data_IF_334964227123
#
_entry.id   IF_334964227123
#
_cell.length_a   1.000
_cell.length_b   1.000
_cell.length_c   1.000
_cell.angle_alpha   90.00
_cell.angle_beta   90.00
_cell.angle_gamma   90.00
#
_symmetry.space_group_name_H-M   'P 1'
#
loop_
_entity.id
_entity.type
_entity.pdbx_description
1 polymer ?
#
# COMPACT_ATOMS: atom_id res chain seq x y z
N UNK A 1 -12.99 11.09 -3.52
CA UNK A 1 -12.00 10.59 -4.14
C UNK A 1 -11.07 11.86 -4.30
N UNK A 2 -10.23 12.11 -3.44
CA UNK A 2 -8.96 12.83 -3.72
C UNK A 2 -7.79 12.45 -4.26
N UNK A 3 -7.78 13.03 -5.41
CA UNK A 3 -6.55 12.27 -6.17
C UNK A 3 -5.47 13.74 -6.15
N UNK A 4 -4.19 12.84 -5.44
CA UNK A 4 -2.89 13.65 -5.44
C UNK A 4 -2.34 14.31 -6.73
N UNK A 5 -2.51 15.51 -7.26
CA UNK A 5 -1.55 16.02 -7.83
C UNK A 5 -0.25 16.44 -7.66
N UNK A 6 0.34 15.16 -8.54
CA UNK A 6 1.41 15.11 -8.36
C UNK A 6 2.38 15.86 -9.71
N UNK A 7 2.82 17.25 -9.30
CA UNK A 7 3.21 18.74 -9.93
C UNK A 7 4.34 17.87 -11.14
N UNK A 8 4.53 18.46 -12.52
CA UNK A 8 6.09 18.61 -13.00
C UNK A 8 5.77 19.72 -14.10
N UNK A 9 6.80 20.33 -13.71
CA UNK A 9 6.91 21.77 -14.11
C UNK A 9 7.92 21.80 -15.60
N UNK A 10 7.29 22.25 -16.78
CA UNK A 10 8.03 22.13 -18.07
C UNK A 10 7.96 23.74 -18.63
N UNK A 11 9.16 24.21 -18.41
CA UNK A 11 9.64 25.67 -18.96
C UNK A 11 9.65 25.48 -20.34
N UNK A 12 8.87 26.74 -21.37
CA UNK A 12 9.53 26.88 -22.48
C UNK A 12 10.09 28.11 -22.19
N UNK A 13 10.97 28.30 -22.89
CA UNK A 13 11.77 29.13 -22.84
C UNK A 13 11.20 30.50 -23.78
N UNK A 14 10.74 31.80 -23.28
CA UNK A 14 10.35 33.07 -24.08
C UNK A 14 11.62 33.80 -23.81
N UNK A 15 12.53 34.65 -24.73
CA UNK A 15 13.20 35.74 -24.34
C UNK A 15 12.24 36.64 -23.45
N UNK A 16 13.64 36.93 -22.44
CA UNK A 16 13.29 38.26 -21.67
C UNK A 16 12.99 39.57 -22.22
N UNK A 17 11.44 39.88 -21.91
CA UNK A 17 11.06 41.59 -22.02
C UNK A 17 9.70 41.38 -22.54
N UNK A 18 8.57 41.68 -21.33
CA UNK A 18 7.38 41.92 -21.63
C UNK A 18 6.11 40.70 -21.29
N UNK A 19 6.22 40.46 -19.93
CA UNK A 19 4.79 40.55 -19.40
C UNK A 19 3.77 39.31 -19.81
N UNK A 20 4.40 38.83 -20.23
CA UNK A 20 2.96 37.49 -20.24
C UNK A 20 3.47 35.88 -20.85
N UNK A 21 3.89 35.35 -19.64
CA UNK A 21 4.52 33.75 -19.19
C UNK A 21 3.36 32.83 -19.71
N UNK A 22 3.40 31.93 -19.99
CA UNK A 22 2.39 30.86 -20.25
C UNK A 22 3.33 29.61 -20.05
N UNK A 23 2.46 29.40 -18.41
CA UNK A 23 2.43 28.29 -17.55
C UNK A 23 2.22 26.97 -18.33
N UNK A 24 2.83 26.07 -18.42
CA UNK A 24 2.19 24.68 -18.93
C UNK A 24 1.80 23.73 -17.33
N UNK A 25 0.87 23.17 -17.66
CA UNK A 25 0.20 22.40 -16.22
C UNK A 25 -0.98 21.30 -17.16
N UNK A 26 -0.40 19.80 -16.44
CA UNK A 26 -0.81 18.34 -16.43
C UNK A 26 -1.37 18.13 -17.44
N UNK A 27 -1.24 17.29 -17.87
CA UNK A 27 -1.74 15.50 -18.69
C UNK A 27 -2.42 14.73 -17.79
N UNK A 28 -3.81 13.87 -17.68
CA UNK A 28 -3.78 12.96 -17.28
C UNK A 28 -4.42 11.79 -18.66
N UNK A 29 -3.68 10.55 -18.15
CA UNK A 29 -3.24 9.80 -19.31
C UNK A 29 -4.84 8.98 -19.58
N UNK A 30 -4.37 8.27 -20.75
CA UNK A 30 -5.48 7.79 -21.93
C UNK A 30 -5.42 8.03 -23.28
N UNK A 31 -4.89 7.47 -23.90
CA UNK A 31 -5.22 7.28 -25.62
C UNK A 31 -6.10 6.95 -25.81
N UNK A 32 -7.29 8.58 -26.00
CA UNK A 32 -8.67 8.65 -27.29
C UNK A 32 -8.88 9.81 -27.42
N UNK A 33 -8.35 10.77 -26.56
CA UNK A 33 -9.12 12.16 -26.84
C UNK A 33 -8.05 13.06 -26.47
N UNK A 34 -6.78 12.87 -26.57
CA UNK A 34 -5.80 14.36 -25.88
C UNK A 34 -6.10 15.56 -26.24
N UNK A 35 -6.68 16.28 -25.32
CA UNK A 35 -6.64 18.20 -25.45
C UNK A 35 -5.68 18.25 -24.49
N UNK A 36 -5.07 19.44 -24.66
CA UNK A 36 -3.77 19.91 -23.81
C UNK A 36 -4.35 21.19 -23.42
N UNK A 37 -5.01 21.67 -22.29
CA UNK A 37 -4.91 22.85 -22.13
C UNK A 37 -3.59 23.86 -21.66
N UNK A 38 -3.83 25.19 -22.16
CA UNK A 38 -3.02 25.91 -22.33
C UNK A 38 -3.62 27.00 -21.46
N UNK A 39 -2.84 27.57 -20.60
CA UNK A 39 -3.13 29.03 -19.28
C UNK A 39 -2.23 30.08 -19.55
N UNK A 40 -3.25 31.61 -20.34
CA UNK A 40 -2.50 32.63 -20.36
C UNK A 40 -3.11 33.53 -18.88
N UNK A 41 -1.88 33.81 -18.73
CA UNK A 41 -1.95 34.68 -17.02
C UNK A 41 -1.26 35.93 -17.39
N UNK A 42 -2.61 37.24 -17.05
CA UNK A 42 -1.97 38.70 -17.21
C UNK A 42 -1.69 39.00 -15.65
N UNK A 43 -0.85 39.01 -15.23
CA UNK A 43 0.32 39.26 -13.57
C UNK A 43 0.27 40.87 -14.16
N UNK A 44 -0.22 41.76 -15.03
CA UNK A 44 -0.09 43.51 -14.99
C UNK A 44 -0.91 43.93 -14.63
N UNK A 45 -1.16 45.25 -14.68
CA UNK A 45 -2.36 46.21 -13.94
C UNK A 45 -3.00 46.55 -15.12
N UNK A 46 -2.58 46.29 -16.71
CA UNK A 46 -3.49 46.87 -17.65
C UNK A 46 -3.67 45.42 -18.61
N UNK A 47 -5.32 45.70 -19.01
CA UNK A 47 -5.71 44.82 -19.91
C UNK A 47 -4.95 44.71 -20.77
N UNK A 48 -4.69 43.12 -21.37
CA UNK A 48 -4.15 42.90 -22.10
C UNK A 48 -4.53 42.24 -23.91
N UNK A 49 -4.24 42.68 -24.80
CA UNK A 49 -4.83 41.66 -25.92
C UNK A 49 -4.06 40.63 -26.44
N UNK A 50 -4.56 39.65 -26.25
CA UNK A 50 -4.08 37.72 -26.59
C UNK A 50 -4.38 37.11 -27.37
N UNK A 51 -3.55 37.02 -28.54
CA UNK A 51 -4.38 36.06 -29.82
C UNK A 51 -3.16 34.67 -29.48
N UNK A 52 -4.28 33.16 -29.30
CA UNK A 52 -3.42 32.40 -29.35
C UNK A 52 -2.87 32.25 -30.51
N UNK A 53 -1.89 31.24 -30.98
CA UNK A 53 -1.62 30.36 -32.23
C UNK A 53 -2.58 29.54 -32.59
N UNK A 54 -3.03 29.71 -34.02
CA UNK A 54 -3.82 28.56 -34.21
C UNK A 54 -3.10 27.34 -34.12
N UNK A 55 -1.69 26.70 -34.47
CA UNK A 55 -1.36 25.93 -34.19
C UNK A 55 0.21 25.32 -33.24
N UNK A 56 0.25 24.79 -32.64
CA UNK A 56 1.39 24.67 -31.73
C UNK A 56 2.39 23.34 -32.02
N UNK A 57 3.42 23.42 -32.13
CA UNK A 57 4.51 22.48 -32.29
C UNK A 57 4.61 21.69 -30.73
N UNK A 58 4.79 19.99 -30.08
CA UNK A 58 5.14 19.74 -29.34
C UNK A 58 6.71 19.59 -29.34
N UNK A 59 7.41 19.68 -28.64
CA UNK A 59 9.08 19.15 -28.36
C UNK A 59 9.18 17.64 -28.26
N UNK A 60 9.65 17.50 -28.98
CA UNK A 60 10.58 16.09 -28.90
C UNK A 60 10.67 15.27 -29.75
N UNK A 61 11.35 13.73 -29.87
CA UNK A 61 11.71 13.21 -30.95
C UNK A 61 10.43 12.75 -32.05
N UNK A 62 9.17 13.63 -31.62
CA UNK A 62 7.99 12.95 -32.90
C UNK A 62 7.27 14.42 -32.86
N UNK A 63 7.19 15.11 -33.80
CA UNK A 63 6.07 15.97 -34.31
C UNK A 63 5.25 16.23 -34.32
N UNK A 64 4.92 16.50 -33.08
CA UNK A 64 3.28 16.77 -33.27
C UNK A 64 2.52 18.45 -33.08
N UNK A 65 1.08 18.24 -34.10
CA UNK A 65 0.68 19.74 -34.52
C UNK A 65 -0.76 19.76 -33.45
N UNK A 66 -0.41 20.67 -32.51
CA UNK A 66 -2.21 21.01 -31.66
C UNK A 66 -2.36 21.94 -32.26
N UNK A 67 -4.05 21.54 -33.10
CA UNK A 67 -4.57 22.76 -33.19
C UNK A 67 -5.49 23.30 -32.52
N UNK A 68 -5.77 24.70 -31.81
CA UNK A 68 -6.90 25.11 -31.19
C UNK A 68 -7.11 26.48 -31.97
N UNK A 69 -8.75 27.21 -30.79
CA UNK A 69 -9.22 28.59 -31.41
C UNK A 69 -7.98 30.12 -31.69
N UNK A 70 -7.83 29.97 -32.79
CA UNK A 70 -7.05 31.64 -32.97
C UNK A 70 -7.95 32.46 -33.02
N UNK A 71 -8.72 32.85 -31.96
CA UNK A 71 -9.74 33.83 -31.83
C UNK A 71 -9.25 34.75 -30.92
N UNK A 72 -8.86 36.03 -31.18
CA UNK A 72 -8.49 36.88 -30.03
C UNK A 72 -8.84 37.42 -28.67
N UNK A 73 -8.92 37.30 -27.45
CA UNK A 73 -9.47 38.16 -26.48
C UNK A 73 -8.77 39.10 -25.50
N UNK A 74 -9.68 39.24 -25.19
CA UNK A 74 -9.18 40.36 -23.87
C UNK A 74 -8.87 40.02 -22.57
N UNK A 75 -7.60 39.90 -21.68
CA UNK A 75 -7.11 39.07 -20.59
C UNK A 75 -7.21 40.43 -19.29
N UNK A 76 -7.99 40.68 -18.78
CA UNK A 76 -7.84 41.65 -17.58
C UNK A 76 -6.69 41.45 -16.80
N UNK A 77 -6.18 42.90 -16.07
CA UNK A 77 -5.29 42.52 -15.18
C UNK A 77 -5.53 41.68 -14.00
N UNK A 78 -4.54 41.09 -13.44
CA UNK A 78 -4.53 39.98 -12.27
C UNK A 78 -5.58 38.94 -12.65
N UNK A 79 -5.27 38.33 -14.01
CA UNK A 79 -6.96 37.21 -14.31
C UNK A 79 -6.06 36.31 -15.03
N UNK A 80 -6.85 35.01 -15.64
CA UNK A 80 -6.34 33.87 -16.45
C UNK A 80 -6.92 33.32 -16.90
N UNK A 81 -7.21 32.84 -18.00
CA UNK A 81 -7.83 32.05 -19.23
C UNK A 81 -7.29 30.97 -19.80
N UNK A 82 -8.00 29.94 -19.79
CA UNK A 82 -8.01 28.64 -19.97
C UNK A 82 -7.92 28.33 -21.43
N UNK A 83 -7.36 27.84 -22.25
CA UNK A 83 -7.60 27.80 -23.59
C UNK A 83 -7.37 26.28 -24.16
N UNK A 84 -8.24 25.58 -24.62
CA UNK A 84 -7.95 23.94 -24.99
C UNK A 84 -7.40 23.73 -26.50
N UNK A 85 -6.66 22.76 -26.93
CA UNK A 85 -5.80 22.48 -28.09
C UNK A 85 -6.61 21.19 -28.42
N UNK A 86 -6.34 20.58 -29.50
CA UNK A 86 -6.77 18.97 -29.62
C UNK A 86 -5.37 18.82 -30.46
N UNK A 87 -4.97 17.13 -30.56
CA UNK A 87 -4.20 17.09 -31.55
C UNK A 87 -5.02 17.39 -32.89
N UNK A 88 -3.78 17.59 -34.03
CA UNK A 88 -3.89 17.55 -35.10
C UNK A 88 -4.23 16.02 -35.90
N UNK A 89 -5.84 15.30 -36.43
CA UNK A 89 -5.28 14.02 -36.78
C UNK A 89 -4.52 13.77 -38.28
N UNK A 90 -3.49 13.56 -37.96
CA UNK A 90 -2.48 13.11 -38.90
C UNK A 90 -3.17 12.23 -40.31
N UNK A 91 -4.19 12.72 -41.21
CA UNK A 91 -4.71 11.73 -42.39
C UNK A 91 -3.88 10.56 -42.50
N UNK A 92 -4.29 10.21 -42.54
CA UNK A 92 -3.22 8.53 -43.10
C UNK A 92 -2.70 8.54 -44.69
N UNK A 93 -2.46 8.46 -45.49
CA UNK A 93 -1.85 8.48 -46.82
C UNK A 93 -2.67 7.57 -47.23
N UNK A 94 -3.22 7.55 -48.43
CA UNK A 94 -3.76 6.59 -49.44
C UNK A 94 -2.77 5.35 -49.56
N UNK A 95 -3.30 3.73 -49.41
CA UNK A 95 -2.50 2.70 -49.39
C UNK A 95 -2.16 2.55 -50.40
N UNK A 96 -1.18 2.22 -51.27
CA UNK A 96 -1.10 1.82 -52.88
C UNK A 96 -1.66 0.74 -52.93
N UNK A 97 -2.45 0.03 -54.01
CA UNK A 97 -2.87 -0.96 -54.03
C UNK A 97 -1.71 -1.68 -54.24
N UNK A 98 -1.77 -3.08 -54.02
CA UNK A 98 -0.97 -4.43 -53.17
C UNK A 98 -0.11 -5.12 -54.61
N UNK A 99 0.14 -4.42 -56.07
CA UNK A 99 0.20 -5.03 -57.27
C UNK A 99 1.50 -4.49 -57.63
N UNK A 100 2.33 -3.79 -56.75
CA UNK A 100 3.07 -2.87 -57.30
C UNK A 100 4.74 -2.87 -56.37
N UNK A 101 4.86 -3.40 -55.41
CA UNK A 101 5.64 -3.74 -54.36
C UNK A 101 6.42 -5.09 -54.16
N UNK A 102 7.61 -4.38 -54.99
CA UNK A 102 8.50 -5.62 -55.12
C UNK A 102 8.63 -6.54 -53.16
N UNK A 103 8.69 -7.98 -53.39
CA UNK A 103 8.45 -8.77 -52.19
C UNK A 103 10.23 -8.21 -51.66
N UNK A 104 10.47 -7.69 -50.49
CA UNK A 104 11.06 -7.50 -49.78
C UNK A 104 10.93 -8.03 -48.63
N UNK A 105 11.65 -8.99 -47.83
CA UNK A 105 11.62 -9.76 -46.72
C UNK A 105 11.01 -8.74 -45.75
N UNK A 106 10.04 -9.01 -45.27
CA UNK A 106 9.79 -7.53 -43.97
C UNK A 106 10.48 -8.34 -42.87
N UNK A 107 11.31 -7.98 -42.25
CA UNK A 107 11.90 -8.31 -40.98
C UNK A 107 10.69 -8.06 -39.97
N UNK A 108 10.25 -9.03 -39.54
CA UNK A 108 8.96 -8.82 -38.42
C UNK A 108 9.90 -7.69 -37.36
N UNK A 109 8.95 -7.20 -37.13
CA UNK A 109 9.31 -5.89 -36.33
C UNK A 109 9.39 -6.53 -34.67
N UNK A 110 10.57 -6.78 -34.08
CA UNK A 110 10.38 -6.75 -32.74
C UNK A 110 10.15 -6.06 -32.02
N UNK A 111 8.85 -6.20 -31.32
CA UNK A 111 7.62 -5.16 -30.51
C UNK A 111 8.91 -5.61 -29.59
N UNK A 112 9.65 -3.87 -29.46
CA UNK A 112 10.31 -4.10 -27.86
C UNK A 112 9.50 -3.82 -26.78
N UNK A 113 8.79 -4.69 -26.33
CA UNK A 113 7.99 -4.72 -25.17
C UNK A 113 8.68 -3.61 -24.33
N UNK A 114 7.95 -2.41 -24.53
CA UNK A 114 8.57 -1.08 -23.24
C UNK A 114 8.36 -2.12 -21.89
N UNK A 115 8.99 -2.55 -21.43
CA UNK A 115 9.29 -3.03 -20.32
C UNK A 115 8.88 -1.74 -19.07
N UNK A 116 7.72 -2.17 -18.77
CA UNK A 116 7.00 -1.69 -17.93
C UNK A 116 7.23 -2.38 -16.25
N UNK A 117 7.94 -3.45 -16.56
CA UNK A 117 8.36 -4.62 -15.51
C UNK A 117 9.19 -3.81 -14.95
N UNK A 118 10.18 -2.64 -15.09
CA UNK A 118 11.40 -2.28 -14.02
C UNK A 118 10.78 -2.19 -12.57
N UNK A 119 9.82 -0.56 -12.77
CA UNK A 119 9.94 0.36 -11.59
C UNK A 119 8.76 -0.45 -10.77
N UNK A 120 7.35 -1.13 -11.36
CA UNK A 120 6.73 -2.28 -10.48
C UNK A 120 7.38 -3.74 -9.72
N UNK A 121 8.17 -4.20 -11.07
CA UNK A 121 9.20 -5.18 -10.04
C UNK A 121 9.82 -4.84 -9.16
N UNK A 122 10.42 -3.44 -8.90
CA UNK A 122 11.82 -3.40 -7.99
C UNK A 122 10.86 -2.59 -6.85
N UNK A 123 9.69 -1.81 -6.74
CA UNK A 123 8.91 -1.93 -5.57
C UNK A 123 8.26 -3.30 -5.18
N UNK A 124 7.39 -4.49 -6.18
CA UNK A 124 6.96 -5.66 -5.50
C UNK A 124 7.59 -6.10 -4.42
N UNK A 125 8.94 -6.56 -5.01
CA UNK A 125 9.97 -7.18 -4.43
C UNK A 125 10.05 -6.31 -3.53
N UNK A 126 9.85 -5.73 -2.76
CA UNK A 126 10.03 -4.89 -1.58
C UNK A 126 9.06 -4.92 -0.63
N UNK A 127 7.96 -5.12 -1.12
CA UNK A 127 6.70 -5.94 -0.49
C UNK A 127 6.53 -6.97 0.21
N UNK A 128 6.57 -7.40 1.43
CA UNK A 128 6.17 -8.66 2.12
C UNK A 128 5.08 -8.72 3.26
N UNK A 129 4.58 -9.68 2.76
CA UNK A 129 3.74 -10.01 4.29
C UNK A 129 4.19 -10.03 5.71
N UNK A 130 3.31 -8.92 6.44
CA UNK A 130 3.61 -8.66 7.61
C UNK A 130 3.12 -9.61 8.46
N UNK A 131 1.53 -9.61 8.89
CA UNK A 131 0.86 -10.54 9.84
C UNK A 131 -0.19 -11.25 8.42
N UNK A 132 -0.48 -12.13 9.22
CA UNK A 132 -1.56 -13.09 8.78
C UNK A 132 -3.03 -12.01 7.79
N UNK A 133 -3.23 -12.32 6.08
CA UNK A 133 -4.30 -11.54 5.54
C UNK A 133 -5.45 -12.61 5.65
N UNK A 134 -6.61 -12.38 6.03
CA UNK A 134 -7.70 -13.05 6.03
C UNK A 134 -9.28 -12.25 5.79
N UNK A 135 -9.99 -12.84 5.63
CA UNK A 135 -11.20 -12.29 5.48
C UNK A 135 -12.21 -13.56 6.46
N UNK A 136 -12.83 -13.54 7.78
CA UNK A 136 -13.38 -14.46 8.17
C UNK A 136 -14.92 -13.75 8.26
N UNK A 137 -16.00 -14.37 8.62
CA UNK A 137 -17.62 -14.39 9.12
C UNK A 137 -17.83 -15.27 9.86
N UNK A 138 -18.35 -15.13 11.54
CA UNK A 138 -18.96 -15.99 11.60
C UNK A 138 -20.11 -16.62 11.55
N UNK A 139 -20.17 -18.19 11.96
CA UNK A 139 -20.84 -18.93 11.72
C UNK A 139 -22.57 -18.42 11.76
N UNK A 140 -23.05 -17.56 12.21
CA UNK A 140 -24.22 -17.22 12.80
C UNK A 140 -24.71 -15.79 11.35
N UNK A 141 -23.19 -15.49 11.03
CA UNK A 141 -23.41 -14.54 9.87
C UNK A 141 -24.15 -12.71 10.85
N UNK A 142 -23.37 -12.75 11.85
CA UNK A 142 -23.44 -11.35 12.90
C UNK A 142 -22.86 -10.19 12.30
N UNK A 143 -20.91 -10.81 12.54
CA UNK A 143 -20.31 -10.27 12.31
C UNK A 143 -19.36 -10.71 11.11
N UNK A 144 -18.59 -9.89 10.94
CA UNK A 144 -16.95 -10.36 10.11
C UNK A 144 -15.50 -9.41 10.72
N UNK A 145 -14.43 -10.61 10.29
CA UNK A 145 -13.42 -9.99 11.07
C UNK A 145 -12.21 -9.78 9.45
N UNK A 146 -11.75 -9.01 9.00
CA UNK A 146 -10.64 -9.00 8.39
C UNK A 146 -9.80 -8.21 8.38
N UNK A 147 -8.33 -8.98 8.15
CA UNK A 147 -6.88 -8.22 8.74
C UNK A 147 -5.82 -8.41 7.01
N UNK A 148 -5.53 -7.20 6.48
CA UNK A 148 -4.61 -7.02 5.81
C UNK A 148 -3.62 -6.41 6.50
N UNK A 149 -2.36 -7.23 5.87
CA UNK A 149 -0.67 -6.31 6.67
C UNK A 149 0.30 -6.52 5.45
N UNK A 150 1.53 -5.48 5.54
CA UNK A 150 2.77 -5.52 4.67
C UNK A 150 3.67 -5.14 5.44
N UNK A 151 4.76 -5.38 5.13
CA UNK A 151 6.05 -4.93 5.17
C UNK A 151 7.10 -4.16 3.87
N UNK A 152 7.54 -2.83 4.25
CA UNK A 152 8.01 -2.78 2.98
C UNK A 152 9.71 -2.50 3.58
N UNK A 153 10.21 -3.15 2.53
CA UNK A 153 11.95 -2.69 2.79
C UNK A 153 12.01 -1.51 2.33
N UNK A 154 12.62 -0.40 3.30
CA UNK A 154 13.10 0.67 2.93
C UNK A 154 14.36 1.22 1.91
N UNK A 155 15.68 0.19 2.38
CA UNK A 155 16.44 0.23 1.72
C UNK A 155 16.85 -1.28 1.22
N UNK A 156 17.29 -0.62 -0.87
CA UNK A 156 17.53 -1.68 -1.43
C UNK A 156 19.34 -2.18 -0.93
N UNK A 157 19.03 -3.58 0.09
CA UNK A 157 20.39 -3.96 -0.25
C UNK A 157 21.98 -4.05 -0.95
N UNK A 158 21.36 -3.41 -1.83
CA UNK A 158 22.58 -3.59 -3.02
C UNK A 158 22.63 -2.10 -3.79
N UNK A 159 21.57 -1.50 -2.94
CA UNK A 159 21.70 -0.06 -3.02
C UNK A 159 23.22 0.56 -2.33
N UNK A 160 23.29 1.81 -3.11
CA UNK A 160 25.00 2.89 -2.73
C UNK A 160 24.59 3.13 -1.08
N UNK A 161 23.48 3.45 -1.08
CA UNK A 161 23.44 3.91 0.88
C UNK A 161 23.64 2.54 1.89
N UNK A 162 22.97 1.57 1.11
CA UNK A 162 23.31 0.42 2.35
C UNK A 162 24.34 -0.17 2.14
N UNK A 163 24.95 -0.35 1.07
CA UNK A 163 26.64 -0.90 0.50
C UNK A 163 27.25 0.43 1.70
N UNK A 164 27.53 1.44 1.95
CA UNK A 164 27.83 2.46 2.12
C UNK A 164 27.48 1.80 4.14
N UNK A 165 26.02 1.72 4.06
CA UNK A 165 25.57 1.72 5.81
C UNK A 165 24.75 0.14 5.63
N UNK A 166 25.58 -0.68 6.41
CA UNK A 166 24.76 -1.84 5.54
C UNK A 166 23.41 -2.50 6.96
N UNK A 167 23.81 -1.33 7.68
CA UNK A 167 22.66 -1.45 8.74
C UNK A 167 21.62 -1.00 8.25
N UNK A 168 21.52 -0.12 7.08
CA UNK A 168 19.96 0.46 6.76
C UNK A 168 19.18 -0.67 6.09
N UNK A 169 19.78 -2.14 5.40
CA UNK A 169 19.65 -2.84 4.93
C UNK A 169 18.12 -3.88 5.71
N UNK A 170 18.07 -3.39 6.69
CA UNK A 170 17.42 -4.12 7.85
C UNK A 170 16.21 -3.22 8.32
N UNK A 171 16.26 -2.06 7.99
CA UNK A 171 15.31 -1.23 8.40
C UNK A 171 13.68 -1.63 7.59
N UNK A 172 12.60 -1.86 8.45
CA UNK A 172 11.19 -2.14 7.75
C UNK A 172 10.28 -0.90 7.98
N UNK A 173 9.50 -0.70 7.05
CA UNK A 173 8.19 0.03 7.41
C UNK A 173 6.88 -1.39 7.67
N UNK A 174 6.33 -1.33 8.34
CA UNK A 174 5.05 -2.40 8.35
C UNK A 174 3.85 -1.39 8.56
N UNK A 175 2.51 -1.68 7.96
CA UNK A 175 1.50 -1.34 8.59
C UNK A 175 0.28 -2.74 8.25
N UNK A 176 -0.12 -2.32 9.47
CA UNK A 176 -1.15 -3.79 9.30
C UNK A 176 -2.75 -3.17 9.22
N UNK A 177 -3.75 -3.88 9.04
CA UNK A 177 -5.03 -3.12 9.80
C UNK A 177 -6.24 -4.81 9.87
N UNK A 178 -6.87 -4.11 11.11
CA UNK A 178 -7.38 -4.88 11.54
C UNK A 178 -8.74 -4.41 11.75
N UNK A 179 -10.16 -5.25 11.14
CA UNK A 179 -11.76 -4.61 11.08
C UNK A 179 -12.46 -5.77 11.32
N UNK A 180 -13.40 -4.92 12.54
CA UNK A 180 -14.57 -6.20 12.79
C UNK A 180 -15.93 -5.06 12.65
N UNK A 181 -16.39 -5.87 11.55
CA UNK A 181 -17.29 -5.89 10.70
C UNK A 181 -19.23 -6.27 11.65
N UNK A 182 -20.01 -5.09 11.77
CA UNK A 182 -21.08 -5.86 12.36
C UNK A 182 -22.04 -5.96 10.95
N UNK A 183 -21.96 -7.19 10.06
CA UNK A 183 -23.08 -7.41 8.99
C UNK A 183 -24.14 -7.69 9.24
N UNK A 184 -24.82 -8.26 10.89
CA UNK A 184 -25.93 -8.07 11.14
C UNK A 184 -26.93 -7.34 11.54
N UNK A 185 -26.06 -5.97 11.45
CA UNK A 185 -26.97 -5.07 11.97
C UNK A 185 -27.27 -3.60 11.09
N UNK A 186 -28.41 -2.77 11.30
CA UNK A 186 -28.69 -2.00 10.37
C UNK A 186 -27.75 -0.99 9.91
N UNK A 187 -27.48 -1.24 8.85
CA UNK A 187 -26.69 -0.10 7.52
C UNK A 187 -25.24 -0.75 7.85
N UNK A 188 -25.14 -2.26 8.44
CA UNK A 188 -23.66 -2.96 8.57
C UNK A 188 -22.99 -2.14 8.75
N UNK A 189 -22.88 -1.74 9.88
CA UNK A 189 -21.49 -0.45 10.22
C UNK A 189 -20.82 -1.27 10.71
N UNK A 190 -19.01 -0.51 10.66
CA UNK A 190 -17.90 -1.25 11.10
C UNK A 190 -18.12 -0.91 12.24
N UNK A 191 -18.22 -2.17 13.28
CA UNK A 191 -17.71 -1.92 14.56
C UNK A 191 -16.42 -0.93 15.41
N UNK A 192 -15.64 -1.52 14.82
CA UNK A 192 -13.96 -1.19 14.94
C UNK A 192 -13.22 -1.32 13.95
N UNK A 193 -12.07 -0.70 14.13
CA UNK A 193 -10.71 -1.34 13.00
C UNK A 193 -9.54 -0.24 13.61
N UNK A 194 -8.72 -0.93 13.67
CA UNK A 194 -7.26 -1.00 14.76
C UNK A 194 -6.62 -0.81 13.42
N UNK A 195 -5.93 0.31 13.17
CA UNK A 195 -4.48 0.73 12.30
C UNK A 195 -3.17 0.58 12.76
N UNK A 196 -2.29 -0.41 12.31
CA UNK A 196 -1.24 -0.75 13.01
C UNK A 196 0.11 -0.83 12.38
N UNK A 197 0.39 1.32 12.28
CA UNK A 197 1.75 0.40 11.41
C UNK A 197 2.82 0.78 12.36
N UNK A 198 4.03 0.74 11.70
CA UNK A 198 5.25 0.24 12.30
C UNK A 198 6.49 0.51 11.74
N UNK A 199 7.57 0.80 12.28
CA UNK A 199 8.80 1.11 11.92
C UNK A 199 10.17 0.23 12.93
N UNK A 200 10.54 -0.89 12.43
CA UNK A 200 11.34 -1.47 12.62
C UNK A 200 13.07 -1.78 12.54
N UNK A 201 13.60 -2.32 12.88
CA UNK A 201 14.72 -2.88 12.26
C UNK A 201 14.88 -4.54 12.71
N UNK A 202 15.13 -4.96 11.68
CA UNK A 202 15.14 -7.03 11.25
C UNK A 202 16.32 -7.26 10.99
N UNK A 203 16.85 -8.29 11.61
CA UNK A 203 17.73 -9.33 11.34
C UNK A 203 17.34 -10.98 11.39
N UNK A 204 17.49 -11.08 10.13
CA UNK A 204 16.68 -12.48 9.56
C UNK A 204 18.07 -13.36 10.05
N UNK A 205 18.02 -14.55 10.28
CA UNK A 205 18.94 -15.84 10.54
C UNK A 205 20.58 -15.25 11.08
N UNK A 206 20.10 -14.53 12.59
CA UNK A 206 21.58 -14.62 13.59
C UNK A 206 22.16 -15.46 13.37
N UNK A 207 21.35 -16.68 13.94
CA UNK A 207 22.54 -17.49 14.47
C UNK A 207 21.49 -18.86 13.88
N UNK A 208 21.83 -20.11 13.82
CA UNK A 208 21.64 -21.17 13.72
C UNK A 208 21.83 -21.82 14.88
N UNK A 209 20.81 -22.04 15.84
CA UNK A 209 20.77 -22.58 17.26
C UNK A 209 20.67 -23.87 17.21
N UNK A 210 21.95 -25.17 18.19
CA UNK A 210 21.76 -26.49 18.37
C UNK A 210 20.55 -26.66 18.82
N UNK A 211 19.66 -27.40 18.17
CA UNK A 211 17.81 -28.46 18.61
C UNK A 211 17.20 -27.56 18.48
N UNK A 212 17.29 -26.56 18.08
CA UNK A 212 16.45 -25.00 18.37
C UNK A 212 16.27 -24.64 16.43
N UNK A 213 17.24 -24.45 15.87
CA UNK A 213 17.36 -24.18 14.65
C UNK A 213 17.54 -22.66 13.96
N UNK A 214 16.90 -21.78 13.25
CA UNK A 214 16.95 -20.53 13.23
C UNK A 214 16.73 -19.31 14.20
N UNK A 215 16.95 -18.86 14.37
CA UNK A 215 16.94 -17.21 15.01
C UNK A 215 17.16 -15.93 14.46
N UNK A 216 16.11 -15.17 14.74
CA UNK A 216 15.79 -13.80 14.22
C UNK A 216 15.55 -12.99 15.02
N UNK A 217 15.57 -11.76 14.49
CA UNK A 217 15.14 -10.86 15.64
C UNK A 217 15.21 -9.52 15.21
N UNK A 218 13.98 -8.72 15.50
CA UNK A 218 12.90 -7.45 15.27
C UNK A 218 12.99 -6.55 16.43
N UNK A 219 13.44 -5.14 16.34
CA UNK A 219 12.86 -4.43 17.38
C UNK A 219 12.24 -3.24 16.47
N UNK A 220 11.62 -2.10 17.14
CA UNK A 220 11.71 -1.00 16.88
C UNK A 220 10.17 -0.44 17.29
N UNK A 221 9.61 0.69 16.94
CA UNK A 221 8.41 1.17 17.61
C UNK A 221 6.76 0.71 16.72
N UNK A 222 5.86 0.59 17.25
CA UNK A 222 4.95 0.23 16.96
C UNK A 222 3.98 1.28 17.43
N UNK A 223 2.90 1.67 16.59
CA UNK A 223 1.73 2.84 17.10
C UNK A 223 0.50 1.66 16.53
N UNK A 224 -0.88 1.77 17.39
CA UNK A 224 -1.90 1.19 16.81
C UNK A 224 -3.12 2.22 17.38
N UNK A 225 -3.70 2.61 16.67
CA UNK A 225 -5.24 3.44 17.06
C UNK A 225 -6.42 3.24 16.14
N UNK A 226 -7.57 3.02 16.84
CA UNK A 226 -8.48 2.77 15.93
C UNK A 226 -9.37 4.42 15.13
N UNK A 227 -8.65 5.15 14.79
CA UNK A 227 -8.80 5.98 14.11
C UNK A 227 -10.14 7.05 14.32
N UNK A 228 -10.67 6.87 15.58
CA UNK A 228 -11.89 7.21 16.35
C UNK A 228 -11.51 8.30 16.93
N UNK A 229 -12.29 9.75 17.07
CA UNK A 229 -12.26 10.62 17.86
C UNK A 229 -13.06 10.97 19.34
N UNK A 230 -13.33 11.88 20.65
CA UNK A 230 -14.31 11.83 21.36
C UNK A 230 -13.69 10.48 22.01
N UNK A 231 -14.92 10.02 22.88
CA UNK A 231 -14.98 9.27 23.77
C UNK A 231 -14.98 7.54 23.35
N UNK A 232 -14.31 7.18 22.07
CA UNK A 232 -14.61 6.23 21.35
C UNK A 232 -12.84 6.28 20.91
N UNK A 233 -12.19 7.34 20.83
CA UNK A 233 -10.67 6.97 20.45
C UNK A 233 -10.18 6.67 21.13
N UNK A 234 -9.24 5.44 21.22
CA UNK A 234 -8.34 4.43 21.51
C UNK A 234 -7.10 4.64 20.34
N UNK A 235 -6.03 4.80 21.56
CA UNK A 235 -4.57 4.87 21.11
C UNK A 235 -3.69 3.85 22.40
N UNK A 236 -2.44 3.05 21.39
CA UNK A 236 -1.38 2.96 22.21
C UNK A 236 0.23 2.96 21.25
N UNK A 237 1.12 3.55 21.68
CA UNK A 237 2.23 3.42 21.55
C UNK A 237 3.75 2.37 21.58
N UNK A 238 3.79 1.73 21.61
CA UNK A 238 5.17 0.92 22.04
C UNK A 238 6.32 0.60 21.39
N UNK A 239 7.26 0.49 21.95
CA UNK A 239 8.96 0.23 21.72
C UNK A 239 8.14 -1.48 21.92
N UNK A 240 9.08 -2.16 20.99
CA UNK A 240 8.97 -3.53 20.92
C UNK A 240 10.36 -4.45 21.04
N UNK A 241 11.10 -5.59 21.22
CA UNK A 241 11.20 -6.46 20.82
C UNK A 241 11.06 -7.64 20.35
N UNK A 242 11.23 -8.82 19.30
CA UNK A 242 10.54 -10.03 18.94
C UNK A 242 11.52 -10.77 18.39
N UNK A 243 12.00 -11.33 19.21
CA UNK A 243 12.88 -12.83 18.75
C UNK A 243 12.05 -13.84 18.59
N UNK A 244 12.43 -14.33 17.75
CA UNK A 244 11.87 -15.40 16.94
C UNK A 244 12.87 -16.44 16.21
N UNK A 245 12.14 -17.72 16.98
CA UNK A 245 12.64 -18.91 17.17
C UNK A 245 12.08 -20.28 16.18
N UNK A 246 12.50 -20.71 15.07
CA UNK A 246 11.80 -21.32 14.20
C UNK A 246 13.00 -23.15 14.40
N UNK A 247 12.24 -23.93 14.74
CA UNK A 247 12.26 -25.56 14.66
C UNK A 247 12.01 -25.93 12.95
N UNK A 248 12.66 -26.84 12.33
CA UNK A 248 12.31 -27.38 11.09
C UNK A 248 12.42 -26.37 10.08
N UNK A 249 11.95 -26.91 8.96
CA UNK A 249 11.80 -26.00 7.52
C UNK A 249 10.10 -25.48 7.43
N UNK A 250 9.97 -24.53 7.57
CA UNK A 250 8.95 -23.58 7.27
C UNK A 250 7.96 -23.86 5.30
N UNK A 251 8.78 -24.80 5.09
CA UNK A 251 7.71 -24.94 3.68
C UNK A 251 7.38 -26.41 3.70
N UNK A 252 8.00 -26.97 5.30
CA UNK A 252 7.73 -28.51 5.21
C UNK A 252 7.40 -28.51 6.79
N UNK A 253 6.87 -29.54 7.85
CA UNK A 253 7.14 -29.46 9.43
C UNK A 253 7.59 -28.85 10.17
N UNK A 254 7.45 -27.31 10.58
CA UNK A 254 8.38 -26.71 11.42
C UNK A 254 7.06 -26.10 12.68
N UNK A 255 7.84 -25.82 13.46
CA UNK A 255 7.56 -24.92 14.83
C UNK A 255 8.26 -23.81 14.74
N UNK A 256 7.30 -22.20 15.44
CA UNK A 256 7.67 -21.00 15.63
C UNK A 256 7.26 -20.80 16.46
N UNK A 257 8.12 -20.23 17.68
CA UNK A 257 7.95 -19.38 18.72
C UNK A 257 8.71 -18.32 18.52
N UNK A 258 7.98 -16.69 19.13
CA UNK A 258 8.22 -15.62 18.66
C UNK A 258 7.09 -14.77 19.76
N UNK A 259 8.05 -14.49 20.70
CA UNK A 259 7.67 -13.55 22.14
C UNK A 259 7.10 -12.26 21.36
N UNK A 260 6.77 -11.55 21.73
CA UNK A 260 6.91 -10.12 21.09
C UNK A 260 6.86 -9.36 22.75
N UNK A 261 7.92 -8.66 23.26
CA UNK A 261 8.12 -7.88 23.93
C UNK A 261 7.93 -6.74 23.97
N UNK A 262 6.94 -5.96 24.75
CA UNK A 262 6.62 -4.65 24.21
C UNK A 262 6.20 -3.31 25.52
N UNK A 263 7.36 -2.28 25.51
CA UNK A 263 6.93 -1.43 26.47
C UNK A 263 6.21 0.35 25.80
N UNK A 264 5.13 0.06 26.69
CA UNK A 264 4.08 1.16 26.49
C UNK A 264 4.96 2.78 26.66
N UNK A 265 4.99 3.30 26.00
CA UNK A 265 6.32 4.56 26.05
C UNK A 265 4.93 6.28 25.65
N UNK A 266 4.06 6.27 25.52
CA UNK A 266 3.31 7.44 25.71
C UNK A 266 2.17 7.71 26.49
N UNK A 267 1.28 8.72 27.47
CA UNK A 267 0.17 8.56 27.72
C UNK A 267 -1.07 7.83 26.94
N UNK A 268 -1.13 7.06 27.40
CA UNK A 268 -2.75 6.54 27.25
C UNK A 268 -3.99 6.91 27.81
N UNK A 269 -4.84 8.10 27.37
CA UNK A 269 -5.72 8.72 27.83
C UNK A 269 -6.42 8.77 28.05
N UNK A 270 -7.35 7.98 26.70
CA UNK A 270 -7.66 7.51 26.64
C UNK A 270 -7.97 5.49 27.00
N UNK A 271 -7.04 5.07 27.67
CA UNK A 271 -6.97 4.09 27.57
C UNK A 271 -6.04 3.64 28.61
N UNK A 272 -5.69 4.14 29.71
CA UNK A 272 -4.93 4.15 30.57
C UNK A 272 -4.70 2.58 31.42
N UNK A 273 -5.59 2.02 31.49
CA UNK A 273 -5.31 0.81 32.35
C UNK A 273 -5.05 -0.71 31.12
N UNK A 274 -5.34 -0.40 29.76
CA UNK A 274 -4.76 -1.61 28.69
C UNK A 274 -4.04 -1.83 28.76
N UNK A 275 -2.90 -2.16 29.69
CA UNK A 275 -1.60 -2.81 30.09
C UNK A 275 -2.12 -3.59 30.85
N UNK A 276 -3.03 -3.33 31.56
CA UNK A 276 -4.25 -5.00 32.63
C UNK A 276 -4.81 -5.74 31.76
N UNK A 277 -5.18 -5.23 30.34
CA UNK A 277 -5.79 -6.09 29.79
C UNK A 277 -4.71 -7.15 28.68
N UNK A 278 -3.92 -6.44 28.15
CA UNK A 278 -3.27 -6.87 27.38
C UNK A 278 -1.86 -7.52 27.13
N UNK A 279 -1.39 -6.94 28.98
CA UNK A 279 -0.16 -6.98 29.20
C UNK A 279 0.96 -5.96 28.26
N UNK A 280 2.31 -6.88 28.76
CA UNK A 280 3.44 -6.28 28.15
C UNK A 280 4.03 -7.69 26.81
N UNK A 281 3.45 -8.84 26.76
CA UNK A 281 3.60 -9.74 25.88
C UNK A 281 2.88 -10.47 25.43
N UNK A 282 3.36 -10.54 23.89
CA UNK A 282 2.36 -11.37 22.82
C UNK A 282 2.87 -12.61 22.56
N UNK A 283 2.40 -13.21 23.22
CA UNK A 283 3.30 -15.03 22.88
C UNK A 283 2.82 -15.38 21.64
N UNK A 284 3.49 -15.90 20.43
CA UNK A 284 2.72 -16.50 19.36
C UNK A 284 3.51 -17.90 19.58
N UNK A 285 3.22 -18.26 18.88
CA UNK A 285 3.12 -19.99 18.55
C UNK A 285 2.65 -20.07 17.26
N UNK A 286 3.63 -21.02 16.13
CA UNK A 286 2.81 -21.15 15.28
C UNK A 286 3.47 -22.71 14.71
N UNK A 287 2.60 -23.54 14.24
CA UNK A 287 3.26 -24.80 14.09
C UNK A 287 2.19 -25.66 12.74
N UNK A 288 3.02 -26.51 12.18
CA UNK A 288 2.08 -27.12 11.41
C UNK A 288 3.17 -27.69 10.01
N UNK A 289 2.51 -28.11 8.86
CA UNK A 289 3.61 -28.25 7.63
C UNK A 289 2.82 -27.18 6.72
N UNK A 290 4.16 -26.91 6.43
CA UNK A 290 4.06 -25.25 4.86
C UNK A 290 3.26 -25.69 3.85
N UNK A 291 2.66 -27.13 3.12
CA UNK A 291 2.45 -27.45 2.73
C UNK A 291 0.70 -27.99 2.82
N UNK A 292 0.40 -27.80 4.41
CA UNK A 292 -1.21 -28.99 4.78
C UNK A 292 -1.24 -27.51 5.74
N UNK A 293 -1.71 -28.27 6.74
CA UNK A 293 -2.21 -27.66 8.27
C UNK A 293 -1.45 -26.83 8.52
N UNK A 294 -1.86 -25.63 9.37
CA UNK A 294 -0.88 -25.09 9.90
C UNK A 294 -1.86 -24.42 11.22
N UNK A 295 -1.47 -24.47 12.41
CA UNK A 295 -2.05 -23.90 13.81
C UNK A 295 -1.01 -22.75 14.06
N UNK A 296 -1.92 -21.48 14.51
CA UNK A 296 -0.93 -20.29 15.00
C UNK A 296 -1.59 -20.13 16.10
N UNK A 297 -1.30 -19.00 17.01
CA UNK A 297 -1.76 -18.50 18.19
C UNK A 297 -1.38 -17.68 19.09
N UNK A 298 -1.67 -17.02 19.56
CA UNK A 298 -1.69 -15.41 20.08
C UNK A 298 -2.49 -15.60 21.39
N UNK A 299 -1.09 -15.29 22.62
CA UNK A 299 -2.01 -15.11 24.05
C UNK A 299 -1.26 -13.97 24.82
N UNK A 300 -1.94 -13.49 25.37
CA UNK A 300 -2.31 -12.17 26.07
C UNK A 300 -1.82 -12.34 27.19
N UNK A 301 -1.81 -11.93 28.32
CA UNK A 301 -1.68 -12.10 29.95
C UNK A 301 -1.29 -10.22 30.06
N UNK A 302 -2.69 -9.83 30.95
CA UNK A 302 -2.80 -8.59 31.44
C UNK A 302 -2.32 -8.95 33.22
N UNK A 303 -3.35 -7.93 33.80
CA UNK A 303 -3.17 -8.30 35.23
C UNK A 303 -4.37 -8.67 35.94
N UNK A 304 -4.59 -9.02 37.09
CA UNK A 304 -5.98 -9.62 37.74
C UNK A 304 -6.79 -10.40 36.60
N UNK A 305 -5.97 -11.64 36.33
CA UNK A 305 -6.78 -12.84 35.44
C UNK A 305 -7.26 -12.05 34.32
N UNK A 306 -6.95 -11.24 33.82
CA UNK A 306 -7.54 -10.47 32.20
C UNK A 306 -6.37 -11.34 31.21
N UNK A 307 -6.61 -11.56 30.50
CA UNK A 307 -6.29 -11.82 28.98
C UNK A 307 -6.80 -12.46 28.31
N UNK A 308 -6.04 -13.02 26.75
CA UNK A 308 -6.90 -13.22 25.67
C UNK A 308 -6.41 -14.53 25.12
N UNK A 309 -6.65 -15.81 23.78
CA UNK A 309 -6.16 -16.49 23.30
C UNK A 309 -6.55 -16.20 22.04
N UNK A 310 -6.15 -16.24 21.02
CA UNK A 310 -6.51 -16.22 19.10
C UNK A 310 -5.85 -17.36 19.07
N UNK A 311 -6.74 -18.38 18.43
CA UNK A 311 -6.33 -19.77 17.70
C UNK A 311 -6.78 -19.64 16.31
N UNK A 312 -5.74 -19.74 15.35
CA UNK A 312 -6.11 -19.80 13.74
C UNK A 312 -5.74 -21.09 13.22
N UNK A 313 -6.46 -21.67 12.47
CA UNK A 313 -6.41 -23.17 12.16
C UNK A 313 -6.42 -22.62 10.26
N UNK A 314 -4.99 -23.07 9.62
CA UNK A 314 -5.20 -23.03 8.31
C UNK A 314 -4.97 -23.81 7.38
N UNK A 315 -5.38 -24.15 6.41
CA UNK A 315 -5.13 -25.16 5.38
C UNK A 315 -5.04 -24.72 3.35
N UNK A 316 -4.00 -25.32 2.79
CA UNK A 316 -4.56 -24.81 1.68
C UNK A 316 -5.00 -24.80 0.81
N UNK A 317 -5.47 -24.22 -0.01
CA UNK A 317 -6.41 -24.81 -0.93
C UNK A 317 -6.09 -25.21 -2.26
N UNK A 318 -5.26 -25.06 -2.83
CA UNK A 318 -4.44 -25.53 -3.73
C UNK A 318 -4.69 -26.38 -4.44
N UNK A 319 -4.68 -27.92 -3.23
CA UNK A 319 -4.57 -28.98 -3.50
C UNK A 319 -5.58 -29.50 -3.79
N UNK A 320 -6.75 -29.16 -3.82
CA UNK A 320 -8.55 -29.69 -4.02
C UNK A 320 -8.95 -28.54 -4.64
N UNK A 321 -8.84 -27.31 -4.72
CA UNK A 321 -9.51 -26.34 -5.87
C UNK A 321 -8.76 -25.44 -6.51
N UNK A 322 -7.44 -25.83 -6.56
CA UNK A 322 -6.59 -25.02 -7.42
C UNK A 322 -6.17 -23.85 -7.78
N UNK A 323 -6.98 -23.22 -6.25
CA UNK A 323 -7.06 -21.72 -5.78
C UNK A 323 -5.63 -21.56 -5.38
N UNK A 324 -5.39 -20.02 -4.91
CA UNK A 324 -4.25 -19.80 -3.95
C UNK A 324 -4.72 -18.57 -2.99
N UNK A 325 -5.31 -19.83 -2.12
CA UNK A 325 -6.21 -19.44 -1.00
C UNK A 325 -6.09 -20.45 0.17
N UNK A 326 -6.29 -19.87 1.47
CA UNK A 326 -6.25 -21.08 2.62
C UNK A 326 -7.67 -20.78 2.72
N UNK A 327 -8.20 -22.03 3.48
CA UNK A 327 -9.16 -22.30 4.41
C UNK A 327 -8.87 -21.99 5.27
N UNK A 328 -9.90 -20.98 6.33
CA UNK A 328 -9.33 -20.77 7.69
C UNK A 328 -10.45 -20.25 8.83
N UNK A 329 -9.82 -20.58 9.97
CA UNK A 329 -11.19 -21.27 11.28
C UNK A 329 -10.09 -20.15 12.27
N UNK A 330 -11.12 -19.29 13.04
CA UNK A 330 -10.19 -18.33 13.85
C UNK A 330 -11.88 -18.57 15.24
N UNK A 331 -10.82 -18.91 16.23
CA UNK A 331 -11.29 -18.62 17.33
C UNK A 331 -11.02 -17.66 18.48
N UNK A 332 -11.34 -16.80 19.23
CA UNK A 332 -11.37 -15.96 20.15
C UNK A 332 -11.65 -15.78 21.17
N UNK A 333 -10.55 -16.08 22.52
CA UNK A 333 -11.66 -15.83 23.84
C UNK A 333 -10.43 -14.81 24.78
N UNK A 334 -11.43 -13.71 25.33
CA UNK A 334 -10.62 -12.78 26.30
C UNK A 334 -11.09 -11.74 26.03
N UNK A 335 -10.03 -10.39 26.29
CA UNK A 335 -10.26 -8.90 26.22
C UNK A 335 -9.14 -8.39 24.99
N UNK A 336 -9.73 -7.46 24.89
CA UNK A 336 -8.41 -6.70 23.87
C UNK A 336 -9.17 -7.29 22.39
N UNK A 337 -10.26 -8.09 21.96
CA UNK A 337 -10.32 -8.38 20.56
C UNK A 337 -10.33 -6.97 19.66
N UNK A 338 -11.30 -6.05 20.28
CA UNK A 338 -10.96 -4.42 19.62
C UNK A 338 -10.28 -3.96 20.09
N UNK A 339 -9.96 -2.69 19.98
CA UNK A 339 -9.26 -1.95 20.77
C UNK A 339 -10.33 -0.37 21.09
N UNK A 340 -11.20 -0.45 20.72
CA UNK A 340 -12.60 0.21 20.84
C UNK A 340 -13.36 -0.03 22.75
N UNK A 341 -13.04 -1.40 22.09
CA UNK A 341 -13.78 -2.39 23.67
C UNK A 341 -12.60 -3.08 24.43
N UNK A 342 -11.53 -2.64 24.53
CA UNK A 342 -10.30 -3.26 25.10
C UNK A 342 -10.68 -4.15 26.69
N UNK A 343 -11.42 -3.73 27.09
CA UNK A 343 -12.02 -3.92 28.42
C UNK A 343 -13.12 -4.76 28.33
N UNK A 344 -13.94 -5.27 27.42
CA UNK A 344 -14.91 -6.02 27.19
C UNK A 344 -14.18 -7.30 27.06
N UNK A 345 -14.36 -8.46 27.48
CA UNK A 345 -14.48 -10.23 27.32
C UNK A 345 -15.19 -10.64 26.22
N UNK A 346 -14.52 -11.10 25.26
CA UNK A 346 -15.91 -11.64 23.68
C UNK A 346 -15.44 -12.77 23.81
N UNK A 347 -16.16 -13.69 23.01
CA UNK A 347 -15.48 -15.19 22.74
C UNK A 347 -16.16 -15.02 21.50
N UNK A 348 -15.32 -15.66 20.03
CA UNK A 348 -15.92 -15.55 19.17
C UNK A 348 -14.93 -16.77 18.27
N UNK A 349 -16.05 -17.63 17.33
CA UNK A 349 -15.66 -17.96 16.50
C UNK A 349 -15.87 -17.82 15.17
N UNK A 350 -15.13 -17.85 14.32
CA UNK A 350 -15.08 -17.54 12.65
C UNK A 350 -14.39 -18.37 11.68
N UNK A 351 -14.93 -18.13 10.12
CA UNK A 351 -14.53 -19.18 9.21
C UNK A 351 -14.06 -18.45 8.11
N UNK A 352 -13.66 -18.68 7.28
CA UNK A 352 -13.20 -17.90 5.55
C UNK A 352 -12.14 -18.68 5.30
N UNK A 353 -11.41 -17.40 4.55
CA UNK A 353 -10.77 -17.34 3.53
C UNK A 353 -9.25 -16.71 3.96
N UNK A 354 -8.00 -17.23 4.16
CA UNK A 354 -7.23 -16.62 4.07
C UNK A 354 -6.19 -16.21 2.75
N UNK A 355 -6.09 -15.44 2.61
CA UNK A 355 -4.81 -14.79 1.34
C UNK A 355 -3.43 -15.07 1.87
N UNK A 356 -2.96 -14.74 3.02
CA UNK A 356 -1.29 -15.47 3.80
C UNK A 356 -1.92 -15.90 5.13
N UNK A 357 -1.00 -16.21 5.60
CA UNK A 357 -0.65 -17.48 6.81
C UNK A 357 0.21 -17.22 7.80
#
# INVERSE_FOLDING_TARGET
>A
MRYARTVACLLACAPVGAGLAAETVFLPGGVGAATVDVLYVNRGTEVKQVTPMATLTCPGSRPCELVGPAVPFELAPESARLVRYAFSKTEEPPVPKAADLPQVAVATPTETQIQNTSLLNYSAARFGAHDPMYFLFSPNGDDARFQFGFRYQVFDPDGALAKRYPWLAGLRFAYSQTSLWDIGEESTPFYDTSYKPSFYYERANIAQLPHVGRFDLAYGFRHESNGKGGDESRDLNQLFINPTFTWGDVAQWHFVFSPILGAYITEMDENPDIAGYRGYVDWRFKGGNGQGLTVASLIRYGNKDKGAIQVDVSYPLRQWLGIDFYAYLQYWDGYGESLRSYDERTNSLRLGIGFVR
#
